data_IF_310646258945
#
_entry.id   IF_310646258945
#
_cell.length_a   1.000
_cell.length_b   1.000
_cell.length_c   1.000
_cell.angle_alpha   90.00
_cell.angle_beta   90.00
_cell.angle_gamma   90.00
#
_symmetry.space_group_name_H-M   'P 1'
#
loop_
_entity.id
_entity.type
_entity.pdbx_description
1 polymer ?
#
# COMPACT_ATOMS: atom_id res chain seq x y z
N UNK A 1 -7.21 -26.32 -5.17
CA UNK A 1 -6.95 -25.22 -4.66
C UNK A 1 -7.50 -24.52 -6.02
N UNK A 2 -8.14 -23.37 -6.37
CA UNK A 2 -8.34 -22.77 -7.64
C UNK A 2 -6.79 -21.51 -8.10
N UNK A 3 -6.18 -22.48 -8.99
CA UNK A 3 -4.63 -21.74 -9.75
C UNK A 3 -5.04 -20.25 -10.00
N UNK A 4 -5.96 -19.58 -10.02
CA UNK A 4 -6.13 -18.31 -10.31
C UNK A 4 -6.16 -17.21 -9.14
N UNK A 5 -6.49 -17.91 -7.73
CA UNK A 5 -5.95 -17.55 -6.52
C UNK A 5 -5.26 -17.40 -6.04
N UNK A 6 -4.43 -18.66 -5.93
CA UNK A 6 -2.45 -18.87 -5.85
C UNK A 6 -2.48 -17.19 -6.56
N UNK A 7 -2.50 -17.10 -7.74
CA UNK A 7 -1.73 -16.14 -8.83
C UNK A 7 -2.49 -14.79 -8.50
N UNK A 8 -3.30 -14.52 -7.79
CA UNK A 8 -3.90 -13.07 -7.42
C UNK A 8 -3.25 -12.68 -5.62
N UNK A 9 -3.42 -13.76 -5.40
CA UNK A 9 -2.83 -13.53 -3.99
C UNK A 9 -0.81 -13.47 -4.32
N UNK A 10 -0.29 -14.02 -5.33
CA UNK A 10 0.90 -13.82 -5.61
C UNK A 10 1.15 -12.58 -6.06
N UNK A 11 0.19 -11.62 -6.42
CA UNK A 11 0.25 -10.28 -7.15
C UNK A 11 -0.50 -9.90 -6.00
N UNK A 12 -1.16 -9.91 -4.97
CA UNK A 12 -1.09 -9.29 -3.56
C UNK A 12 -0.09 -8.91 -3.00
N UNK A 13 0.70 -9.93 -2.49
CA UNK A 13 1.92 -10.21 -2.27
C UNK A 13 2.93 -8.85 -2.89
N UNK A 14 2.69 -8.55 -3.62
CA UNK A 14 3.72 -7.54 -4.49
C UNK A 14 3.45 -5.97 -4.05
N UNK A 15 2.39 -5.93 -2.98
CA UNK A 15 2.31 -4.48 -2.24
C UNK A 15 3.44 -4.11 -1.61
N UNK A 16 3.09 -2.65 -1.29
CA UNK A 16 4.44 -1.91 -0.62
C UNK A 16 4.44 -2.12 0.91
N UNK A 17 4.63 -2.05 1.62
CA UNK A 17 4.96 -2.37 3.32
C UNK A 17 5.86 -1.47 4.02
N UNK A 18 5.82 -1.00 5.04
CA UNK A 18 6.62 -0.79 6.13
C UNK A 18 7.86 -1.34 6.06
N UNK A 19 9.52 -0.65 6.04
CA UNK A 19 10.24 -1.34 5.76
C UNK A 19 10.79 -2.42 5.12
N UNK A 20 9.29 -2.30 4.17
CA UNK A 20 9.55 -4.24 3.21
C UNK A 20 8.97 -5.31 4.10
N UNK A 21 8.38 -5.02 4.92
CA UNK A 21 8.52 -6.69 5.90
C UNK A 21 7.26 -7.64 5.47
N UNK A 22 6.36 -6.96 4.53
CA UNK A 22 5.39 -7.42 3.87
C UNK A 22 4.37 -8.56 4.77
N UNK A 23 3.75 -7.64 6.31
CA UNK A 23 3.24 -8.14 6.85
C UNK A 23 1.78 -8.99 6.56
N UNK A 24 1.81 -9.61 5.80
CA UNK A 24 0.27 -10.38 5.10
C UNK A 24 0.67 -12.03 5.29
N UNK A 25 -0.27 -12.55 5.40
CA UNK A 25 -0.38 -14.28 5.29
C UNK A 25 -1.48 -14.62 4.62
N UNK A 26 -1.58 -14.90 3.13
CA UNK A 26 -3.16 -15.61 2.83
C UNK A 26 -3.43 -16.68 2.97
N UNK A 27 -4.99 -16.94 3.42
CA UNK A 27 -5.55 -17.68 3.13
C UNK A 27 -6.94 -18.15 2.34
N UNK A 28 -6.54 -19.25 1.25
CA UNK A 28 -7.39 -19.41 0.12
C UNK A 28 -8.23 -20.57 0.67
N UNK A 29 -9.74 -20.12 0.22
CA UNK A 29 -10.59 -20.55 0.70
C UNK A 29 -11.93 -20.73 -0.01
N UNK A 30 -12.92 -22.15 -0.73
CA UNK A 30 -13.52 -22.06 -1.69
C UNK A 30 -13.26 -20.41 -2.60
N UNK A 31 -14.18 -19.68 -2.12
CA UNK A 31 -14.65 -18.71 -3.01
C UNK A 31 -13.82 -17.46 -2.24
N UNK A 32 -12.69 -17.36 -1.16
CA UNK A 32 -12.60 -16.32 -0.59
C UNK A 32 -10.79 -16.73 -0.84
N UNK A 33 -10.60 -15.41 -0.70
CA UNK A 33 -9.42 -14.93 0.26
C UNK A 33 -8.90 -13.98 1.29
N UNK A 34 -8.16 -14.52 2.25
CA UNK A 34 -8.38 -13.74 3.83
C UNK A 34 -6.64 -13.34 3.40
N UNK A 35 -6.60 -12.03 3.49
CA UNK A 35 -5.66 -10.80 4.33
C UNK A 35 -5.38 -11.05 5.29
N UNK A 36 -4.74 -12.06 6.31
CA UNK A 36 -4.20 -12.10 7.53
C UNK A 36 -2.84 -11.41 8.13
N UNK A 37 -3.10 -10.37 9.18
CA UNK A 37 -2.11 -9.91 9.49
C UNK A 37 -1.36 -10.72 10.10
N UNK A 38 0.16 -10.17 9.61
CA UNK A 38 1.60 -11.36 10.42
C UNK A 38 2.47 -10.60 11.11
N UNK A 39 2.02 -10.87 12.89
CA UNK A 39 2.54 -9.79 13.86
C UNK A 39 3.88 -10.47 13.87
N UNK A 40 4.34 -11.45 13.58
CA UNK A 40 5.53 -11.66 13.91
C UNK A 40 6.93 -10.77 12.86
N UNK A 41 6.27 -10.17 11.93
CA UNK A 41 7.38 -8.86 11.32
C UNK A 41 6.97 -7.47 11.59
N UNK A 42 6.10 -7.60 12.39
CA UNK A 42 5.51 -5.98 12.97
C UNK A 42 6.26 -5.37 13.50
N UNK A 43 6.42 -4.16 13.36
CA UNK A 43 7.93 -3.24 13.63
C UNK A 43 7.13 -1.84 15.27
N UNK A 44 7.32 -2.76 16.18
CA UNK A 44 6.69 -2.27 17.45
C UNK A 44 7.69 -0.92 17.98
N UNK A 45 8.69 -0.36 17.46
CA UNK A 45 9.10 0.94 17.53
C UNK A 45 8.79 1.95 16.88
N UNK A 46 8.70 1.54 15.40
CA UNK A 46 8.07 2.90 14.12
C UNK A 46 6.72 2.57 14.46
N UNK A 47 6.25 1.00 14.49
CA UNK A 47 4.71 1.34 14.21
C UNK A 47 3.60 0.59 15.36
N UNK A 48 3.91 1.58 16.68
CA UNK A 48 3.47 0.77 17.71
C UNK A 48 2.13 0.20 18.48
N UNK A 49 1.61 1.25 17.53
CA UNK A 49 -0.01 0.84 17.50
C UNK A 49 -0.51 0.01 16.04
N UNK A 50 0.23 -0.82 15.44
CA UNK A 50 0.32 -1.48 14.01
C UNK A 50 -0.18 -1.10 12.89
N UNK A 51 -0.37 1.02 12.69
CA UNK A 51 -1.39 1.68 12.01
C UNK A 51 -0.56 1.69 10.76
N UNK A 52 0.75 1.14 10.46
CA UNK A 52 1.52 1.34 9.28
C UNK A 52 1.34 0.05 8.44
N UNK A 53 0.90 -1.31 9.50
CA UNK A 53 0.91 -2.70 9.35
C UNK A 53 -0.27 -2.79 8.53
N UNK A 54 -1.27 -2.11 9.11
CA UNK A 54 -3.04 -2.60 8.61
C UNK A 54 -2.78 -1.69 7.77
N UNK A 55 -2.63 -0.37 7.45
CA UNK A 55 -2.43 0.09 5.54
C UNK A 55 -1.57 -0.82 4.62
N UNK A 56 -0.09 -1.79 5.31
CA UNK A 56 0.66 -2.23 4.50
C UNK A 56 -0.95 -3.64 4.01
N UNK A 57 -1.75 -4.12 4.52
CA UNK A 57 -2.46 -4.96 4.31
C UNK A 57 -3.79 -4.51 3.60
N UNK A 58 -4.26 -3.18 3.82
CA UNK A 58 -4.50 -2.37 2.48
C UNK A 58 -3.76 -2.12 1.53
N UNK A 59 -3.10 -1.82 0.90
CA UNK A 59 -2.47 -1.96 -0.25
C UNK A 59 -2.47 -3.49 -1.34
N UNK A 60 -1.82 -4.40 -0.29
CA UNK A 60 -2.26 -5.89 -0.13
C UNK A 60 -3.72 -5.97 -0.99
N UNK A 61 -4.52 -6.03 -0.20
CA UNK A 61 -6.01 -5.73 -0.46
C UNK A 61 -6.27 -5.44 -1.96
N UNK A 62 -5.89 -4.04 -2.12
CA UNK A 62 -5.96 -3.42 -3.74
C UNK A 62 -5.38 -3.85 -4.36
N UNK A 63 -3.91 -4.21 -3.90
CA UNK A 63 -3.27 -5.17 -5.41
C UNK A 63 -4.29 -6.50 -5.82
N UNK A 64 -5.06 -7.06 -4.46
CA UNK A 64 -5.64 -8.37 -4.73
C UNK A 64 -6.87 -8.12 -5.74
N UNK A 65 -7.51 -7.17 -5.51
CA UNK A 65 -8.92 -6.97 -5.89
C UNK A 65 -8.67 -6.51 -7.65
N UNK A 66 -7.42 -5.76 -7.89
CA UNK A 66 -6.73 -5.25 -9.34
C UNK A 66 -6.28 -6.21 -9.94
N UNK A 67 -5.53 -7.78 -9.29
CA UNK A 67 -5.22 -8.87 -9.84
C UNK A 67 -6.80 -9.83 -10.08
N UNK A 68 -7.86 -9.84 -9.29
CA UNK A 68 -8.40 -10.54 -9.31
C UNK A 68 -9.55 -10.39 -10.04
N UNK A 69 -9.92 -8.65 -10.64
CA UNK A 69 -10.45 -8.40 -11.71
C UNK A 69 -9.90 -8.90 -13.17
N UNK A 70 -8.48 -8.61 -13.12
CA UNK A 70 -7.50 -9.08 -14.03
C UNK A 70 -8.00 -10.55 -14.92
N UNK A 71 -8.39 -11.39 -13.32
CA UNK A 71 -8.37 -12.89 -13.71
C UNK A 71 -10.29 -13.06 -13.63
N UNK A 72 -10.98 -12.66 -14.13
CA UNK A 72 -12.00 -12.17 -14.48
C UNK A 72 -12.98 -12.63 -13.25
N UNK A 73 -12.44 -12.22 -11.84
CA UNK A 73 -13.38 -11.84 -11.15
C UNK A 73 -13.84 -10.40 -10.21
N UNK A 74 -14.69 -10.27 -9.70
CA UNK A 74 -15.38 -9.71 -9.03
C UNK A 74 -14.71 -10.03 -7.86
N UNK A 75 -14.40 -8.72 -6.75
CA UNK A 75 -14.53 -8.86 -5.29
C UNK A 75 -15.53 -8.04 -4.55
N UNK A 76 -15.41 -8.63 -2.77
CA UNK A 76 -16.07 -8.21 -2.09
C UNK A 76 -15.75 -8.42 -0.85
N UNK A 77 -15.07 -7.24 -0.11
CA UNK A 77 -15.23 -7.17 1.47
C UNK A 77 -16.01 -7.83 2.26
N UNK A 78 -15.87 -9.16 2.47
CA UNK A 78 -17.39 -9.60 3.82
C UNK A 78 -17.08 -9.46 5.08
N UNK A 79 -15.78 -9.56 5.47
CA UNK A 79 -15.61 -8.84 6.82
C UNK A 79 -14.27 -8.42 6.52
N UNK A 80 -13.97 -7.49 7.90
CA UNK A 80 -12.82 -6.97 8.23
C UNK A 80 -12.74 -6.82 9.99
N UNK A 81 -11.65 -7.06 10.13
CA UNK A 81 -11.10 -7.10 11.21
C UNK A 81 -9.68 -6.92 11.80
N UNK A 82 -9.08 -7.16 13.07
CA UNK A 82 -7.96 -7.39 13.45
C UNK A 82 -7.33 -8.54 13.27
N UNK A 83 -7.97 -9.99 13.13
CA UNK A 83 -7.74 -11.03 12.71
C UNK A 83 -7.47 -11.19 11.23
N UNK A 84 -7.91 -10.27 10.18
CA UNK A 84 -7.52 -10.20 8.83
C UNK A 84 -9.15 -9.60 8.32
N UNK A 85 -8.93 -9.28 7.03
CA UNK A 85 -9.54 -9.00 6.10
C UNK A 85 -9.93 -10.19 5.04
N UNK A 86 -11.51 -10.48 4.69
CA UNK A 86 -12.42 -11.57 4.11
C UNK A 86 -12.42 -10.84 2.70
N UNK A 87 -11.84 -11.61 1.63
CA UNK A 87 -12.82 -10.83 0.58
C UNK A 87 -13.32 -12.13 -0.16
N UNK A 88 -14.39 -12.34 -0.53
CA UNK A 88 -15.13 -12.76 -1.74
C UNK A 88 -15.16 -12.72 -2.98
N UNK A 89 -14.70 -13.86 -4.07
CA UNK A 89 -14.42 -13.42 -5.26
C UNK A 89 -15.77 -14.15 -6.34
N UNK A 90 -15.98 -13.85 -7.14
CA UNK A 90 -17.45 -14.13 -7.43
C UNK A 90 -16.63 -14.25 -9.04
N UNK A 91 -17.36 -15.07 -10.25
CA UNK A 91 -16.80 -15.49 -11.04
C UNK A 91 -17.49 -14.22 -12.32
N UNK A 92 -16.53 -13.40 -12.80
CA UNK A 92 -17.53 -11.86 -13.54
C UNK A 92 -16.79 -12.72 -15.45
N UNK A 93 -17.85 -13.00 -16.25
CA UNK A 93 -17.46 -13.40 -17.53
C UNK A 93 -17.15 -11.64 -18.44
N UNK A 94 -17.85 -10.90 -18.19
CA UNK A 94 -17.76 -9.45 -18.41
C UNK A 94 -16.15 -8.69 -17.98
N UNK A 95 -15.20 -9.21 -18.24
CA UNK A 95 -13.81 -8.34 -17.93
C UNK A 95 -13.78 -7.35 -18.37
N UNK A 96 -13.64 -6.42 -18.11
CA UNK A 96 -13.12 -5.22 -18.22
C UNK A 96 -11.40 -5.20 -18.25
N UNK A 97 -10.72 -4.72 -18.90
CA UNK A 97 -9.38 -4.59 -19.33
C UNK A 97 -8.66 -3.67 -17.93
N UNK A 98 -8.57 -4.15 -16.72
CA UNK A 98 -7.74 -3.29 -15.18
C UNK A 98 -6.37 -2.74 -15.90
N UNK A 99 -6.24 -1.55 -16.17
CA UNK A 99 -4.73 -1.05 -17.04
C UNK A 99 -3.56 -1.12 -15.53
N UNK A 100 -4.55 -1.08 -14.68
CA UNK A 100 -3.42 -1.29 -13.33
C UNK A 100 -2.76 -1.82 -12.78
N UNK A 101 -3.18 -3.19 -13.37
CA UNK A 101 -2.54 -4.74 -13.11
C UNK A 101 -1.25 -5.03 -13.92
N UNK A 102 -1.04 -4.23 -14.71
CA UNK A 102 0.43 -3.92 -15.79
C UNK A 102 1.30 -2.88 -14.86
N UNK A 103 0.90 -2.51 -14.01
CA UNK A 103 1.58 -1.32 -13.09
C UNK A 103 1.93 -1.86 -11.90
N UNK A 104 1.10 -3.11 -10.98
CA UNK A 104 1.91 -3.63 -9.76
C UNK A 104 2.98 -4.13 -9.83
N UNK A 105 3.61 -5.02 -10.95
CA UNK A 105 4.97 -5.49 -11.37
C UNK A 105 6.35 -4.20 -11.54
N UNK A 106 5.56 -2.88 -12.32
CA UNK A 106 6.45 -1.47 -12.19
C UNK A 106 6.45 -0.92 -11.25
N UNK A 107 5.77 -0.75 -10.42
CA UNK A 107 5.77 -0.02 -9.10
C UNK A 107 6.87 -0.04 -8.11
N UNK A 108 7.59 0.62 -8.42
CA UNK A 108 8.58 0.82 -7.08
C UNK A 108 9.05 1.87 -6.14
N UNK A 109 9.60 2.20 -5.36
CA UNK A 109 9.93 3.23 -4.22
C UNK A 109 11.08 3.93 -4.77
N UNK A 110 10.87 4.98 -5.64
CA UNK A 110 12.22 5.45 -5.79
C UNK A 110 12.97 6.49 -4.69
N UNK A 111 13.95 6.00 -4.28
CA UNK A 111 14.56 6.75 -2.79
C UNK A 111 16.24 7.66 -4.19
N UNK A 112 15.97 7.84 -5.26
CA UNK A 112 17.10 8.50 -5.62
C UNK A 112 16.88 10.14 -5.25
N UNK A 113 18.15 10.55 -5.64
CA UNK A 113 18.17 11.94 -5.75
C UNK A 113 17.25 12.75 -6.73
N UNK A 114 16.38 13.93 -6.43
CA UNK A 114 15.42 14.26 -7.83
C UNK A 114 16.16 15.13 -8.49
N UNK A 115 15.86 15.28 -9.74
CA UNK A 115 16.55 16.37 -10.44
C UNK A 115 16.32 17.95 -10.54
N UNK A 116 15.27 17.93 -9.81
CA UNK A 116 14.69 19.71 -9.21
C UNK A 116 13.78 19.93 -10.64
N UNK A 117 13.45 19.04 -11.46
CA UNK A 117 12.42 19.30 -12.41
C UNK A 117 10.95 19.27 -11.99
N UNK A 118 10.37 20.83 -12.09
CA UNK A 118 9.08 20.59 -11.80
C UNK A 118 8.16 19.98 -12.60
N UNK A 119 7.04 19.33 -11.61
CA UNK A 119 5.69 18.20 -12.59
C UNK A 119 5.00 19.43 -13.09
N UNK A 120 4.84 19.16 -14.62
CA UNK A 120 3.56 19.88 -14.92
C UNK A 120 2.76 19.77 -14.62
N UNK A 121 1.67 20.85 -14.71
CA UNK A 121 0.40 21.09 -13.94
C UNK A 121 -0.61 20.36 -14.83
N UNK A 122 -0.53 19.68 -15.90
CA UNK A 122 -1.42 18.82 -16.33
C UNK A 122 -1.21 17.37 -15.72
N UNK A 123 -0.04 17.02 -15.07
CA UNK A 123 0.19 15.58 -14.15
C UNK A 123 -0.12 16.15 -12.81
N UNK A 124 -0.18 17.15 -12.64
CA UNK A 124 -0.79 17.71 -11.41
C UNK A 124 -2.15 17.90 -11.17
N UNK A 125 -3.14 18.05 -12.36
CA UNK A 125 -4.26 17.59 -12.74
C UNK A 125 -4.63 16.33 -12.28
N UNK A 126 -4.20 15.78 -13.12
CA UNK A 126 -4.30 13.94 -12.93
C UNK A 126 -4.30 13.63 -12.16
N UNK A 127 -3.22 13.69 -11.27
CA UNK A 127 -3.03 13.23 -9.72
C UNK A 127 -4.10 13.71 -9.18
N UNK A 128 -4.41 14.75 -9.13
CA UNK A 128 -5.85 15.45 -8.20
C UNK A 128 -7.05 14.91 -8.44
N UNK A 129 -6.90 14.54 -9.89
CA UNK A 129 -8.25 13.99 -10.51
C UNK A 129 -8.61 12.63 -9.70
N UNK A 130 -7.33 11.92 -9.32
CA UNK A 130 -7.63 10.35 -9.07
C UNK A 130 -9.09 10.20 -7.96
N UNK A 131 -9.56 9.45 -7.83
CA UNK A 131 -10.40 8.69 -7.66
C UNK A 131 -10.01 8.86 -5.77
N UNK A 132 -10.94 9.32 -5.06
CA UNK A 132 -10.62 9.26 -3.53
C UNK A 132 -11.86 9.37 -2.58
N UNK A 133 -11.38 8.28 -1.34
CA UNK A 133 -12.47 8.18 -0.45
C UNK A 133 -12.75 9.60 0.22
N UNK A 134 -13.81 9.87 0.95
CA UNK A 134 -13.70 11.38 1.63
C UNK A 134 -13.23 11.71 2.55
N UNK A 135 -12.31 10.31 2.72
CA UNK A 135 -11.77 10.29 4.77
C UNK A 135 -10.60 10.82 4.12
N UNK A 136 -9.76 10.80 2.86
CA UNK A 136 -8.42 10.78 2.15
C UNK A 136 -8.39 12.66 1.06
N UNK A 137 -7.62 13.05 1.81
CA UNK A 137 -7.35 14.51 0.83
C UNK A 137 -5.90 14.52 0.20
N UNK A 138 -5.59 14.80 -0.77
CA UNK A 138 -4.23 14.86 -0.89
C UNK A 138 -3.86 16.49 -1.24
N UNK A 139 -2.96 17.03 -0.71
CA UNK A 139 -2.14 18.42 -0.62
C UNK A 139 -0.84 18.28 -1.61
N UNK A 140 -0.54 18.80 -2.39
CA UNK A 140 0.55 19.39 -2.82
C UNK A 140 1.30 20.34 -2.32
N UNK A 141 2.42 20.56 -2.04
CA UNK A 141 3.19 21.55 -1.43
C UNK A 141 3.97 21.92 -2.33
N UNK A 142 4.41 22.82 -3.06
CA UNK A 142 5.52 23.74 -4.04
C UNK A 142 6.79 23.94 -3.07
N UNK A 143 7.93 23.77 -3.50
CA UNK A 143 9.35 23.81 -3.05
C UNK A 143 9.33 25.23 -3.03
N UNK A 144 9.85 26.07 -1.93
CA UNK A 144 9.72 27.53 -1.90
C UNK A 144 8.87 28.31 -0.83
N UNK A 145 7.79 27.23 -1.15
CA UNK A 145 6.32 28.05 0.13
C UNK A 145 6.38 28.21 1.76
N UNK A 146 6.26 28.53 2.15
CA UNK A 146 6.04 29.05 3.56
C UNK A 146 5.41 27.19 3.94
N UNK A 147 4.37 26.60 3.35
CA UNK A 147 3.97 25.18 3.84
C UNK A 147 5.07 24.19 3.56
N UNK A 148 5.94 24.37 2.62
CA UNK A 148 6.35 23.42 2.06
C UNK A 148 7.63 23.49 3.15
N UNK A 149 8.18 24.75 3.20
CA UNK A 149 8.77 24.80 4.22
C UNK A 149 8.63 24.04 5.69
N UNK A 150 7.55 24.43 6.35
CA UNK A 150 7.05 23.35 7.19
C UNK A 150 7.14 22.43 7.46
N UNK A 151 6.38 21.78 6.60
CA UNK A 151 6.66 20.14 6.04
C UNK A 151 8.23 19.79 6.11
N UNK A 152 8.84 20.54 4.98
CA UNK A 152 10.13 19.77 5.28
C UNK A 152 11.30 20.13 6.75
N UNK A 153 11.01 20.66 7.57
CA UNK A 153 11.20 20.65 8.75
C UNK A 153 10.45 20.19 9.37
N UNK A 154 9.45 19.52 10.23
CA UNK A 154 9.07 18.62 10.49
C UNK A 154 9.25 17.37 10.36
N UNK A 155 9.88 16.89 8.99
CA UNK A 155 10.38 15.71 8.45
C UNK A 155 11.65 15.89 8.96
N UNK A 156 12.48 16.58 8.63
CA UNK A 156 14.27 16.86 9.14
C UNK A 156 13.98 16.29 10.85
N UNK A 157 13.44 17.52 11.81
CA UNK A 157 13.24 16.94 12.95
C UNK A 157 12.84 15.65 13.61
N UNK A 158 11.69 14.77 12.82
CA UNK A 158 11.14 13.96 12.73
C UNK A 158 12.42 12.51 12.57
N UNK A 159 13.16 12.58 11.29
CA UNK A 159 14.63 11.93 11.26
C UNK A 159 15.30 12.13 12.28
N UNK A 160 16.02 13.37 12.83
CA UNK A 160 16.77 13.35 13.44
C UNK A 160 16.27 12.85 15.26
N UNK A 161 15.32 12.84 15.52
CA UNK A 161 14.70 12.30 16.64
C UNK A 161 15.47 10.69 16.60
N UNK A 162 13.95 10.06 15.13
CA UNK A 162 14.24 8.32 14.51
C UNK A 162 15.80 8.23 15.10
N UNK A 163 17.30 9.02 14.25
CA UNK A 163 18.24 8.58 14.27
C UNK A 163 19.01 8.34 15.11
N UNK A 164 18.38 9.58 16.53
CA UNK A 164 18.87 9.18 17.89
C UNK A 164 18.15 8.08 19.16
N UNK A 165 17.29 7.55 17.97
CA UNK A 165 17.00 6.40 19.02
C UNK A 165 17.98 5.01 18.28
N UNK A 166 18.29 4.52 19.20
CA UNK A 166 19.13 3.20 19.11
C UNK A 166 17.91 2.02 19.05
N UNK A 167 16.65 1.86 19.57
CA UNK A 167 15.70 0.72 19.47
C UNK A 167 14.96 0.89 18.25
N UNK A 168 14.88 2.21 17.51
CA UNK A 168 14.45 2.90 16.08
C UNK A 168 15.91 2.09 14.97
N UNK A 169 17.17 2.57 15.71
CA UNK A 169 18.16 1.88 14.65
C UNK A 169 18.34 0.64 14.85
N UNK A 170 17.78 -0.24 15.59
CA UNK A 170 18.15 -1.75 15.74
C UNK A 170 16.84 -1.99 14.96
N UNK A 171 15.80 -2.11 15.04
CA UNK A 171 14.77 -2.80 14.40
C UNK A 171 15.07 -2.02 12.56
N UNK A 172 15.40 -0.87 12.55
CA UNK A 172 15.72 -0.33 10.87
C UNK A 172 16.68 -1.48 10.33
N UNK A 173 17.43 -2.20 11.20
CA UNK A 173 18.65 -3.30 10.71
C UNK A 173 18.22 -4.61 11.09
N UNK A 174 17.12 -4.78 11.46
CA UNK A 174 16.82 -6.35 11.74
C UNK A 174 15.77 -6.78 10.52
#
# INVERSE_FOLDING_TARGET
>A
MNTDFIQIASYASKAPSGHNTQPWKFHIADNTITVIPNFEVALPVVDGNNRELFISLGCAVENLCIAANHFGYTTQIVEYSIKGIILELTKNDLMVENSLFHQIEKRQTNRSVYNGNKVSNEMLQQLQSIQKEDAVQFYFAEIGTPFADTIIKYILKGNEIQMNDAAFKNELLS
#
